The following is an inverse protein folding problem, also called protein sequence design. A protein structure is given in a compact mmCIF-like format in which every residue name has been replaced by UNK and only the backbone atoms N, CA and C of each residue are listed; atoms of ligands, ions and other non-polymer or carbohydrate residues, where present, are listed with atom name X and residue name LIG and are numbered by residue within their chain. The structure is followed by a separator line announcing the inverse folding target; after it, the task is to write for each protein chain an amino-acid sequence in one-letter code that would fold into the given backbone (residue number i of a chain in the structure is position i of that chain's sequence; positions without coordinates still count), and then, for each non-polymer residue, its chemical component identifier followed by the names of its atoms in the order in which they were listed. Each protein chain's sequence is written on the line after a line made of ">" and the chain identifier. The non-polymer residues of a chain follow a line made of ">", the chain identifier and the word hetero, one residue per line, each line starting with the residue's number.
data_IF_756802952425
#
_entry.id   IF_756802952425
#
_cell.length_a   1.000
_cell.length_b   1.000
_cell.length_c   1.000
_cell.angle_alpha   90.00
_cell.angle_beta   90.00
_cell.angle_gamma   90.00
#
_symmetry.space_group_name_H-M   'P 1'
#
loop_
_entity.id
_entity.type
_entity.pdbx_description
1 polymer ?
#
# COMPACT_ATOMS: atom_id res chain seq x y z
N UNK A 1 22.40 17.08 -15.11
CA UNK A 1 23.24 16.25 -15.39
C UNK A 1 23.18 15.04 -16.04
N UNK A 2 23.48 13.70 -15.40
CA UNK A 2 23.04 12.68 -15.99
C UNK A 2 22.12 12.60 -17.20
N UNK A 3 21.32 13.17 -17.17
CA UNK A 3 20.08 13.22 -18.42
C UNK A 3 21.16 14.03 -19.57
N UNK A 4 21.85 14.97 -19.04
CA UNK A 4 21.53 16.19 -20.23
C UNK A 4 22.42 15.77 -21.61
N UNK A 5 22.68 14.48 -21.89
CA UNK A 5 23.12 13.84 -23.27
C UNK A 5 22.03 13.62 -23.88
N UNK A 6 20.42 12.96 -23.02
CA UNK A 6 19.40 12.20 -23.86
C UNK A 6 18.87 13.74 -23.81
N UNK A 7 18.97 14.97 -23.48
CA UNK A 7 18.29 15.96 -23.51
C UNK A 7 16.38 15.98 -23.55
N UNK A 8 15.84 15.26 -22.65
CA UNK A 8 14.69 14.47 -22.52
C UNK A 8 13.53 15.94 -22.68
N UNK A 9 12.61 15.92 -23.10
CA UNK A 9 11.44 16.76 -23.17
C UNK A 9 11.08 16.96 -21.58
N UNK A 10 10.48 15.74 -20.89
CA UNK A 10 10.10 16.00 -20.00
C UNK A 10 11.23 14.54 -18.70
N UNK A 11 10.84 15.20 -17.52
CA UNK A 11 11.50 14.22 -16.79
C UNK A 11 10.41 13.69 -15.08
N UNK A 12 10.41 13.00 -14.62
CA UNK A 12 9.56 12.51 -13.18
C UNK A 12 10.70 12.09 -12.64
N UNK A 13 10.66 13.03 -11.35
CA UNK A 13 11.53 12.94 -10.23
C UNK A 13 10.78 11.95 -9.26
N UNK A 14 10.87 11.02 -8.50
CA UNK A 14 10.44 10.18 -7.58
C UNK A 14 10.95 9.75 -6.11
N UNK A 15 10.60 9.75 -5.70
CA UNK A 15 11.19 9.31 -4.05
C UNK A 15 11.36 7.73 -3.98
N UNK A 16 12.00 7.00 -4.02
CA UNK A 16 11.92 5.73 -3.86
C UNK A 16 11.33 5.18 -2.21
N UNK A 17 11.21 5.91 -1.16
CA UNK A 17 10.56 5.57 -0.29
C UNK A 17 8.73 5.61 -0.78
N UNK A 18 8.33 5.70 -1.74
CA UNK A 18 6.92 5.81 -2.53
C UNK A 18 6.62 4.59 -3.07
N UNK A 19 6.79 3.15 -2.71
CA UNK A 19 6.74 2.11 -3.46
C UNK A 19 5.38 1.61 -4.29
N UNK A 20 3.91 2.21 -3.71
CA UNK A 20 2.84 2.22 -4.30
C UNK A 20 2.34 2.83 -5.45
N UNK A 21 3.41 3.88 -5.85
CA UNK A 21 2.84 4.59 -7.05
C UNK A 21 2.23 4.05 -8.24
N UNK A 22 0.85 4.36 -8.44
CA UNK A 22 -0.02 3.32 -9.63
C UNK A 22 -0.05 4.03 -10.72
N UNK A 23 -0.42 3.34 -11.84
CA UNK A 23 0.14 4.07 -13.48
C UNK A 23 -0.96 5.44 -13.54
N UNK A 24 -2.18 5.02 -13.02
CA UNK A 24 -2.63 6.53 -13.40
C UNK A 24 -2.68 8.01 -13.09
N UNK A 25 -2.13 7.73 -11.71
CA UNK A 25 -1.16 8.91 -11.37
C UNK A 25 0.11 9.58 -11.84
N UNK A 26 0.93 8.56 -12.56
CA UNK A 26 1.92 8.45 -13.40
C UNK A 26 1.17 9.39 -14.91
N UNK A 27 -0.04 8.68 -15.37
CA UNK A 27 -0.73 9.14 -16.47
C UNK A 27 -0.87 10.80 -16.12
N UNK A 28 -1.24 10.89 -15.34
CA UNK A 28 -2.25 12.53 -14.90
C UNK A 28 -1.01 13.43 -15.09
N UNK A 29 -0.16 12.90 -13.97
CA UNK A 29 1.36 13.80 -14.38
C UNK A 29 1.44 14.52 -16.15
N UNK A 30 1.98 13.06 -16.71
CA UNK A 30 2.51 13.36 -17.73
C UNK A 30 1.46 13.96 -18.59
N UNK A 31 0.28 13.35 -18.74
CA UNK A 31 -0.48 14.58 -19.75
C UNK A 31 -0.55 16.20 -19.13
N UNK A 32 -0.20 16.18 -18.14
CA UNK A 32 -0.59 17.52 -17.51
C UNK A 32 0.37 18.64 -17.83
N UNK A 33 1.57 17.92 -18.52
CA UNK A 33 3.12 18.44 -18.52
C UNK A 33 2.74 19.19 -19.89
N UNK A 34 1.88 18.75 -20.84
CA UNK A 34 1.36 19.18 -22.10
C UNK A 34 1.17 20.27 -21.76
N UNK A 35 0.64 20.97 -20.96
CA UNK A 35 0.06 22.23 -20.54
C UNK A 35 0.62 23.19 -19.44
N UNK A 36 1.36 22.36 -18.87
CA UNK A 36 2.46 23.12 -17.97
C UNK A 36 3.58 23.15 -17.44
N UNK A 37 4.67 23.53 -17.32
CA UNK A 37 5.95 23.28 -16.87
C UNK A 37 6.46 22.23 -15.70
N UNK A 38 5.67 23.02 -14.63
CA UNK A 38 5.52 21.66 -13.63
C UNK A 38 4.78 20.85 -13.01
N UNK A 39 4.45 19.79 -12.80
CA UNK A 39 3.03 19.00 -12.32
C UNK A 39 3.55 18.51 -10.72
N UNK A 40 2.49 18.60 -10.16
CA UNK A 40 2.38 18.19 -8.53
C UNK A 40 1.74 17.49 -8.67
N UNK A 41 1.49 15.47 -8.32
CA UNK A 41 0.41 15.21 -7.78
C UNK A 41 0.55 15.41 -6.36
N UNK A 42 -0.91 15.73 -5.16
CA UNK A 42 -1.23 15.49 -4.07
C UNK A 42 -2.47 15.08 -3.76
N UNK A 43 -2.77 15.15 -2.60
CA UNK A 43 -4.18 14.53 -2.07
C UNK A 43 -4.53 15.79 -0.81
N UNK A 44 -5.85 16.03 -0.96
CA UNK A 44 -6.13 17.16 0.16
C UNK A 44 -5.56 16.43 2.00
N UNK A 45 -5.64 17.15 2.22
CA UNK A 45 -5.53 17.08 3.79
C UNK A 45 -6.98 16.65 4.50
N UNK A 46 -7.29 15.22 4.89
CA UNK A 46 -8.74 15.18 5.47
C UNK A 46 -8.50 15.29 6.85
N UNK A 47 -7.30 15.61 7.95
CA UNK A 47 -7.31 15.54 9.13
C UNK A 47 -7.08 16.89 9.80
N UNK A 48 -7.54 17.31 11.07
CA UNK A 48 -7.27 18.23 11.69
C UNK A 48 -5.61 18.64 12.01
N UNK A 49 -5.05 19.69 11.12
CA UNK A 49 -4.01 20.09 11.52
C UNK A 49 -3.56 20.94 12.97
N UNK A 50 -2.87 20.69 14.07
CA UNK A 50 -2.39 21.68 14.90
C UNK A 50 -1.04 21.79 15.13
N UNK A 51 -1.09 23.13 15.00
CA UNK A 51 0.46 23.91 16.14
C UNK A 51 1.04 23.54 17.37
N UNK A 52 2.27 23.21 17.42
CA UNK A 52 2.94 23.12 18.50
C UNK A 52 3.74 23.86 18.75
N UNK A 53 4.04 24.09 19.74
CA UNK A 53 5.38 24.93 20.63
C UNK A 53 5.52 24.15 21.96
N UNK A 54 6.51 24.33 22.71
CA UNK A 54 6.98 24.42 23.74
C UNK A 54 7.77 22.56 23.87
N UNK A 55 8.63 22.35 25.26
CA UNK A 55 8.83 21.01 25.50
C UNK A 55 8.45 20.94 26.86
N UNK A 56 7.53 19.86 27.09
CA UNK A 56 6.80 19.02 26.28
C UNK A 56 5.97 19.41 25.11
N UNK A 57 5.42 18.92 24.54
CA UNK A 57 5.01 19.86 22.69
C UNK A 57 3.79 20.46 23.32
N UNK A 58 2.88 21.10 23.45
CA UNK A 58 1.44 21.86 23.56
C UNK A 58 1.02 22.72 22.24
N UNK A 59 -0.18 22.33 22.24
CA UNK A 59 -1.14 22.86 21.07
C UNK A 59 -0.84 24.58 20.83
N UNK A 60 -0.94 25.21 20.44
CA UNK A 60 -0.89 26.39 20.20
C UNK A 60 -1.48 27.04 19.44
N UNK A 61 -2.21 26.56 18.37
CA UNK A 61 -3.03 26.98 17.21
C UNK A 61 -3.79 26.16 16.53
N UNK A 62 -5.03 25.98 16.26
CA UNK A 62 -5.58 25.09 15.00
C UNK A 62 -5.24 25.90 13.47
N UNK A 63 -4.57 24.73 12.59
CA UNK A 63 -4.18 25.38 11.28
C UNK A 63 -5.50 25.13 10.65
N UNK A 64 -5.73 25.98 9.52
CA UNK A 64 -6.90 25.69 8.23
C UNK A 64 -6.20 24.57 7.29
N UNK A 65 -7.15 24.30 7.27
CA UNK A 65 -6.68 22.77 5.93
C UNK A 65 -7.23 23.45 4.93
N UNK A 66 -8.10 24.61 4.79
CA UNK A 66 -8.55 24.65 3.25
C UNK A 66 -7.57 25.05 2.53
N UNK A 67 -8.07 24.50 1.21
CA UNK A 67 -6.59 24.52 -0.14
C UNK A 67 -5.26 24.00 0.77
N UNK A 68 -5.22 23.24 1.51
CA UNK A 68 -3.51 22.79 2.02
C UNK A 68 -3.80 20.90 1.21
N UNK A 69 -2.86 20.69 0.62
CA UNK A 69 -2.65 19.53 -0.15
C UNK A 69 -1.37 18.94 0.42
N UNK A 70 -1.12 17.42 0.47
CA UNK A 70 -0.24 16.64 0.91
C UNK A 70 0.78 16.50 -0.52
N UNK A 71 1.96 17.38 -0.65
CA UNK A 71 2.53 16.96 -1.88
C UNK A 71 2.80 15.15 -2.29
N UNK A 72 2.76 14.53 -3.35
CA UNK A 72 3.79 13.64 -3.76
C UNK A 72 4.38 13.14 -4.63
N UNK A 73 5.12 12.34 -5.19
CA UNK A 73 5.89 11.89 -6.51
C UNK A 73 5.45 11.11 -7.04
N UNK A 74 5.69 11.23 -8.52
CA UNK A 74 6.37 11.40 -9.09
C UNK A 74 6.16 12.82 -9.52
N UNK A 75 6.83 13.86 -9.53
CA UNK A 75 7.06 15.55 -9.82
C UNK A 75 7.49 15.50 -11.05
N UNK A 76 6.69 16.09 -11.73
CA UNK A 76 6.74 16.32 -13.28
C UNK A 76 7.31 17.28 -13.79
N UNK A 77 8.36 17.41 -14.80
CA UNK A 77 8.96 19.18 -15.19
C UNK A 77 9.27 19.03 -16.55
N UNK A 78 9.12 19.76 -17.20
CA UNK A 78 9.95 20.19 -18.50
C UNK A 78 11.32 20.17 -17.78
N UNK A 79 12.18 19.11 -18.88
CA UNK A 79 13.12 19.44 -18.34
C UNK A 79 14.43 20.18 -18.37
N UNK A 80 14.49 21.07 -19.51
CA UNK A 80 15.16 21.92 -19.50
C UNK A 80 14.64 23.48 -18.80
N UNK A 81 13.38 23.51 -18.31
CA UNK A 81 13.15 24.48 -17.13
C UNK A 81 13.29 24.15 -15.68
N UNK A 82 13.50 23.06 -15.75
CA UNK A 82 14.05 22.49 -14.37
C UNK A 82 15.47 22.36 -14.16
N UNK A 83 15.99 22.08 -14.76
CA UNK A 83 17.64 21.74 -14.98
C UNK A 83 18.33 23.16 -14.98
N UNK A 84 17.38 24.36 -15.19
CA UNK A 84 18.01 26.34 -15.12
C UNK A 84 17.63 26.18 -14.03
N UNK A 85 16.50 25.82 -13.64
CA UNK A 85 16.06 26.39 -12.08
C UNK A 85 16.94 25.46 -11.19
N UNK A 86 17.39 24.45 -10.52
CA UNK A 86 18.20 23.62 -10.21
C UNK A 86 20.02 23.97 -10.17
N UNK A 87 19.98 24.93 -11.26
CA UNK A 87 21.40 25.55 -11.52
C UNK A 87 21.73 26.83 -10.59
N UNK A 88 19.93 27.54 -10.87
CA UNK A 88 20.14 28.82 -10.38
C UNK A 88 20.19 28.41 -9.02
N UNK A 89 19.31 27.80 -8.16
CA UNK A 89 19.15 27.25 -6.82
C UNK A 89 20.48 26.66 -6.05
N UNK A 90 21.53 26.39 -6.86
CA UNK A 90 22.44 25.39 -6.38
C UNK A 90 22.47 26.66 -5.19
N UNK A 91 23.20 25.25 -4.07
CA UNK A 91 23.44 25.88 -2.82
C UNK A 91 22.49 26.45 -1.92
N UNK A 92 21.21 26.37 -2.35
CA UNK A 92 19.66 26.95 -1.15
C UNK A 92 19.41 25.22 -1.08
N UNK A 93 19.18 25.41 0.24
CA UNK A 93 18.30 24.20 0.70
C UNK A 93 16.85 24.22 0.43
N UNK A 94 16.23 23.70 -0.15
CA UNK A 94 14.90 23.80 -0.81
C UNK A 94 14.06 22.24 0.03
N UNK A 95 12.80 22.29 -0.20
CA UNK A 95 12.23 20.89 0.59
C UNK A 95 11.98 19.83 -0.73
N UNK A 96 11.79 20.05 -1.63
CA UNK A 96 11.28 19.17 -2.78
C UNK A 96 11.77 19.87 -4.05
N UNK A 97 11.55 19.49 -5.38
CA UNK A 97 12.13 19.51 -6.90
C UNK A 97 11.16 20.78 -7.13
N UNK A 98 9.90 20.59 -6.45
CA UNK A 98 8.60 22.08 -6.77
C UNK A 98 8.81 22.82 -5.98
N UNK A 99 9.29 23.38 -5.19
CA UNK A 99 9.90 24.17 -3.67
C UNK A 99 10.88 24.97 -5.29
N UNK A 100 11.56 24.00 -5.72
CA UNK A 100 12.44 24.78 -6.38
C UNK A 100 12.39 25.51 -7.98
N UNK A 101 11.38 24.60 -8.33
CA UNK A 101 10.32 25.23 -9.16
C UNK A 101 9.84 26.53 -9.47
N UNK A 102 8.92 26.55 -8.00
CA UNK A 102 8.09 27.99 -7.36
C UNK A 102 9.45 29.09 -7.20
N UNK A 103 10.69 28.70 -6.80
CA UNK A 103 11.52 29.29 -6.51
C UNK A 103 11.74 30.29 -7.59
N UNK A 104 11.64 29.61 -9.09
CA UNK A 104 12.35 30.12 -10.36
C UNK A 104 11.37 30.88 -10.69
N UNK A 105 10.32 30.65 -10.27
CA UNK A 105 8.71 31.16 -11.18
C UNK A 105 8.63 30.69 -11.67
N UNK A 106 8.71 28.98 -11.85
CA UNK A 106 7.55 28.30 -12.55
C UNK A 106 5.96 28.15 -12.02
N UNK A 107 5.07 28.30 -12.57
CA UNK A 107 3.84 27.52 -12.34
C UNK A 107 3.62 25.69 -12.09
N UNK A 108 3.28 25.48 -10.91
CA UNK A 108 2.96 23.90 -10.64
C UNK A 108 1.51 23.73 -10.32
N UNK A 109 1.32 23.29 -11.54
CA UNK A 109 -0.32 22.72 -11.73
C UNK A 109 -0.27 21.03 -10.87
N UNK A 110 -1.23 21.30 -9.96
CA UNK A 110 -1.44 20.37 -8.87
C UNK A 110 -2.35 19.39 -9.84
N UNK A 111 -2.19 17.78 -9.61
CA UNK A 111 -3.07 16.98 -10.43
C UNK A 111 -3.41 15.96 -9.12
N UNK A 112 -4.38 15.41 -9.28
CA UNK A 112 -5.05 14.60 -7.59
C UNK A 112 -4.12 13.21 -7.69
N UNK A 113 -3.43 12.66 -6.78
CA UNK A 113 -2.62 11.60 -6.59
C UNK A 113 -3.25 10.93 -5.57
N UNK A 114 -2.67 9.74 -4.74
CA UNK A 114 -3.53 8.77 -4.45
C UNK A 114 -2.85 8.45 -2.87
N UNK A 115 -4.28 8.42 -2.15
CA UNK A 115 -3.53 7.46 -0.53
C UNK A 115 -3.09 6.64 -0.53
N UNK A 116 -3.08 6.07 -1.68
CA UNK A 116 -2.14 4.39 -1.17
C UNK A 116 -0.43 5.11 -1.57
N UNK A 117 0.13 5.90 -2.19
CA UNK A 117 1.24 6.47 -2.47
C UNK A 117 1.54 7.26 -1.75
N UNK A 118 1.61 6.66 -0.24
CA UNK A 118 2.40 7.49 0.71
C UNK A 118 3.69 7.21 0.83
N UNK A 119 4.56 8.16 2.02
CA UNK A 119 5.70 7.75 2.04
C UNK A 119 6.06 6.97 2.82
N UNK A 120 7.16 5.96 2.94
CA UNK A 120 7.86 5.70 4.28
C UNK A 120 8.41 6.40 4.68
N UNK A 121 8.79 6.39 5.81
CA UNK A 121 8.99 7.34 6.56
C UNK A 121 9.44 7.14 8.37
N UNK A 122 8.68 5.83 8.59
CA UNK A 122 8.40 5.55 10.05
C UNK A 122 8.09 3.77 9.90
N UNK A 123 8.53 3.18 11.01
CA UNK A 123 8.20 2.00 11.31
C UNK A 123 6.33 1.45 11.03
N UNK A 124 5.67 2.22 11.23
CA UNK A 124 4.30 2.26 11.05
C UNK A 124 4.26 2.43 9.77
N UNK A 125 4.60 3.15 8.91
CA UNK A 125 4.70 3.58 7.47
C UNK A 125 5.10 1.51 6.66
N UNK A 126 6.37 1.62 7.61
CA UNK A 126 6.57 -0.04 6.44
C UNK A 126 5.62 -1.00 7.42
N UNK A 127 5.60 -1.19 8.11
CA UNK A 127 4.36 -2.25 8.72
C UNK A 127 2.86 -2.11 7.73
N UNK A 128 2.64 -0.84 7.72
CA UNK A 128 1.54 -0.65 6.17
C UNK A 128 2.16 -0.96 5.46
N UNK A 129 2.88 -0.46 4.61
CA UNK A 129 3.55 -1.28 3.16
C UNK A 129 3.40 -2.83 3.12
N UNK A 130 4.12 -3.59 4.24
CA UNK A 130 4.18 -4.64 4.29
C UNK A 130 2.57 -5.58 4.20
N UNK A 131 1.76 -5.02 4.60
CA UNK A 131 0.42 -5.35 4.98
C UNK A 131 -0.06 -5.62 3.30
N UNK A 132 -0.01 -4.20 2.79
CA UNK A 132 -0.26 -3.79 1.65
C UNK A 132 0.50 -4.38 0.15
N UNK A 133 1.74 -4.97 0.26
CA UNK A 133 2.38 -5.38 -0.79
C UNK A 133 1.54 -7.48 -0.59
N UNK A 134 1.65 -7.57 0.52
CA UNK A 134 0.67 -8.78 0.72
C UNK A 134 -0.48 -8.92 0.36
N UNK A 135 -1.45 -7.91 0.58
CA UNK A 135 -2.82 -7.94 -0.19
C UNK A 135 -2.66 -7.73 -1.70
N UNK A 136 -1.89 -7.57 -2.20
CA UNK A 136 -1.50 -7.43 -3.76
C UNK A 136 -1.33 -7.97 -4.31
N UNK A 137 -0.41 -9.25 -3.66
CA UNK A 137 0.35 -10.29 -4.09
C UNK A 137 -0.44 -11.44 -4.23
N UNK A 138 -1.33 -11.27 -3.24
CA UNK A 138 -2.08 -12.73 -3.14
C UNK A 138 -1.66 -13.98 -2.99
N UNK A 139 -1.35 -14.38 -1.56
CA UNK A 139 -0.10 -15.67 -1.67
C UNK A 139 -1.22 -16.70 -1.60
N UNK A 140 -1.22 -17.55 -2.51
CA UNK A 140 -2.02 -18.55 -2.87
C UNK A 140 -1.19 -19.79 -2.09
N UNK A 141 -1.95 -20.25 -0.72
CA UNK A 141 -1.11 -21.22 -0.43
C UNK A 141 -1.89 -23.04 -0.79
N UNK A 142 -1.50 -23.61 -0.47
CA UNK A 142 -1.97 -24.91 -1.17
C UNK A 142 -1.79 -26.24 -0.17
N UNK A 143 -2.70 -26.47 0.85
CA UNK A 143 -2.74 -27.48 1.99
C UNK A 143 -3.43 -28.58 1.31
N UNK A 144 -3.05 -30.16 1.85
CA UNK A 144 -3.78 -31.38 1.48
C UNK A 144 -3.89 -31.76 2.96
N UNK A 145 -5.60 -32.24 2.83
CA UNK A 145 -5.78 -33.33 4.29
C UNK A 145 -6.71 -34.19 3.88
N UNK A 146 -6.37 -35.58 4.90
CA UNK A 146 -6.98 -36.71 4.37
C UNK A 146 -6.93 -37.25 5.83
N UNK A 147 -8.05 -37.60 6.29
CA UNK A 147 -9.01 -38.16 7.70
C UNK A 147 -9.39 -39.46 7.46
N UNK A 148 -9.26 -40.41 7.81
CA UNK A 148 -10.34 -41.89 8.18
C UNK A 148 -10.41 -42.20 9.59
N UNK A 149 -11.85 -42.61 9.51
CA UNK A 149 -12.33 -42.75 10.87
C UNK A 149 -12.93 -44.28 10.19
N UNK A 150 -12.88 -45.40 11.27
CA UNK A 150 -13.63 -46.57 11.23
C UNK A 150 -15.24 -46.27 11.47
N UNK A 151 -16.06 -47.11 10.96
CA UNK A 151 -17.15 -47.55 11.67
C UNK A 151 -17.48 -48.51 12.32
N UNK A 152 -18.29 -47.93 13.99
CA UNK A 152 -18.69 -47.96 15.00
C UNK A 152 -20.55 -48.58 15.00
N UNK A 153 -20.53 -48.88 16.20
CA UNK A 153 -21.94 -48.58 16.88
C UNK A 153 -22.60 -47.56 16.39
N UNK A 154 -23.63 -47.56 15.97
CA UNK A 154 -24.84 -46.05 16.15
C UNK A 154 -25.96 -46.14 14.72
N UNK A 155 -26.23 -45.28 14.38
CA UNK A 155 -27.36 -44.80 13.73
C UNK A 155 -27.42 -43.46 12.71
N UNK A 156 -26.42 -42.73 12.30
CA UNK A 156 -25.98 -41.83 11.70
C UNK A 156 -24.76 -41.80 11.67
N UNK A 157 -24.36 -40.47 10.74
CA UNK A 157 -22.84 -40.34 10.79
C UNK A 157 -22.89 -39.04 10.21
N UNK A 158 -21.98 -38.14 10.75
CA UNK A 158 -22.13 -36.71 10.44
C UNK A 158 -20.97 -36.20 9.88
N UNK A 159 -21.19 -35.85 8.23
CA UNK A 159 -20.72 -35.45 7.08
C UNK A 159 -20.65 -33.94 6.95
N UNK A 160 -19.38 -33.19 7.40
CA UNK A 160 -19.27 -31.31 7.00
C UNK A 160 -20.96 -30.75 7.89
N UNK A 161 -20.90 -31.45 9.10
CA UNK A 161 -22.01 -31.36 9.98
C UNK A 161 -23.36 -31.39 9.72
N UNK A 162 -23.11 -32.25 8.75
CA UNK A 162 -24.82 -32.60 8.38
C UNK A 162 -25.26 -34.16 8.87
N UNK A 163 -25.87 -34.39 9.55
CA UNK A 163 -26.62 -35.60 9.85
C UNK A 163 -27.06 -36.53 9.03
N UNK A 164 -26.29 -37.34 8.50
CA UNK A 164 -26.75 -38.96 7.69
C UNK A 164 -27.68 -39.88 8.23
N UNK A 165 -28.66 -40.21 8.23
CA UNK A 165 -29.33 -41.59 8.55
C UNK A 165 -28.00 -42.83 8.32
N UNK A 166 -27.67 -43.62 8.96
CA UNK A 166 -27.17 -44.66 8.71
C UNK A 166 -26.87 -45.62 9.57
N UNK A 167 -26.91 -47.22 9.56
CA UNK A 167 -26.59 -48.15 10.29
C UNK A 167 -25.73 -48.34 11.15
N UNK A 168 -24.80 -47.33 11.29
CA UNK A 168 -23.41 -47.28 11.97
C UNK A 168 -23.59 -45.84 11.69
N UNK A 169 -22.53 -45.59 13.33
CA UNK A 169 -21.80 -44.58 12.94
C UNK A 169 -20.45 -44.45 12.93
N UNK A 170 -19.51 -43.06 12.99
CA UNK A 170 -18.65 -43.06 12.79
C UNK A 170 -17.97 -43.12 14.31
N UNK A 171 -16.26 -44.06 14.32
CA UNK A 171 -15.53 -43.42 15.69
C UNK A 171 -14.62 -42.38 15.36
N UNK A 172 -14.53 -41.89 17.13
CA UNK A 172 -13.98 -40.47 16.42
C UNK A 172 -14.25 -39.86 17.96
N UNK A 173 -13.03 -38.35 18.50
CA UNK A 173 -13.60 -37.78 18.88
C UNK A 173 -14.41 -36.64 19.05
N UNK A 174 -15.09 -36.32 19.37
CA UNK A 174 -16.51 -35.35 19.25
C UNK A 174 -17.58 -35.97 18.68
N UNK A 175 -18.07 -35.10 17.46
CA UNK A 175 -18.94 -35.40 16.20
C UNK A 175 -18.43 -36.85 15.49
N UNK A 176 -17.03 -37.12 15.38
CA UNK A 176 -16.17 -37.96 14.53
C UNK A 176 -16.78 -37.38 12.84
N UNK A 177 -16.66 -36.38 12.71
CA UNK A 177 -16.92 -35.87 11.57
C UNK A 177 -15.22 -35.68 10.82
N UNK A 178 -15.30 -36.76 10.00
CA UNK A 178 -13.66 -37.02 8.99
C UNK A 178 -13.83 -36.38 7.85
N UNK A 179 -14.82 -35.18 7.41
CA UNK A 179 -14.77 -33.81 6.17
C UNK A 179 -14.12 -32.95 7.15
N UNK A 180 -14.84 -32.44 7.95
CA UNK A 180 -14.01 -31.09 8.93
C UNK A 180 -12.41 -31.52 9.23
N UNK A 181 -12.38 -32.62 9.71
CA UNK A 181 -10.55 -33.25 10.48
C UNK A 181 -9.84 -33.18 9.29
N UNK A 182 -10.42 -33.73 7.87
CA UNK A 182 -9.40 -33.62 6.53
C UNK A 182 -9.11 -31.96 6.03
N UNK A 183 -10.55 -31.64 5.96
CA UNK A 183 -10.48 -30.00 6.07
C UNK A 183 -9.56 -29.14 6.70
N UNK A 184 -9.55 -29.76 7.91
CA UNK A 184 -8.84 -28.92 9.13
C UNK A 184 -7.54 -29.54 9.02
N UNK A 185 -7.27 -30.11 8.32
CA UNK A 185 -5.57 -30.96 7.72
C UNK A 185 -4.89 -30.11 6.95
N UNK A 186 -5.81 -29.96 6.07
CA UNK A 186 -5.39 -29.30 4.96
C UNK A 186 -5.75 -27.48 4.83
N UNK A 187 -6.08 -26.70 5.93
CA UNK A 187 -6.11 -25.44 5.91
C UNK A 187 -4.43 -25.15 7.04
N UNK A 188 -4.22 -26.37 7.95
CA UNK A 188 -3.41 -25.85 8.70
C UNK A 188 -1.84 -26.62 7.68
N UNK A 189 -2.04 -27.57 7.01
CA UNK A 189 -0.94 -28.03 6.22
C UNK A 189 -0.50 -27.06 5.15
N UNK A 190 -1.67 -26.17 4.82
CA UNK A 190 -1.65 -24.79 4.14
C UNK A 190 -1.00 -23.92 4.50
N UNK A 191 -0.52 -23.06 5.85
CA UNK A 191 -0.26 -22.79 6.75
C UNK A 191 1.27 -23.44 7.42
N UNK A 192 1.32 -24.36 6.98
CA UNK A 192 2.69 -25.11 7.83
C UNK A 192 2.59 -25.18 9.57
N UNK A 193 1.10 -24.96 9.84
CA UNK A 193 1.04 -25.60 11.47
C UNK A 193 0.76 -26.96 11.81
N UNK A 194 0.99 -27.48 10.87
CA UNK A 194 0.93 -29.53 11.17
C UNK A 194 -0.26 -29.96 11.11
N UNK A 195 -0.83 -30.70 12.11
CA UNK A 195 -2.40 -31.19 11.72
C UNK A 195 -3.14 -31.49 12.69
N UNK A 196 -4.22 -31.76 13.40
CA UNK A 196 -5.00 -31.83 14.04
C UNK A 196 -4.89 -32.73 15.01
N UNK A 197 -4.27 -33.78 14.60
CA UNK A 197 -3.53 -34.58 15.61
C UNK A 197 -2.62 -34.56 16.17
N UNK A 198 -1.50 -33.16 15.91
CA UNK A 198 0.20 -33.24 16.69
C UNK A 198 -0.01 -31.86 17.58
#
# INVERSE_FOLDING_TARGET
>A
EALEDSNPDHVLIHDAARPFIDHATIGRVIAALDTAPTVLPAVPVADTLKRVAGTPPVVSATVDRQDVWRAQTPQGFQFAQILSAHRAAAGQEMTDDTAIAEHAGLAVLLVTGNEDNFKITTQDDLQRAERMAKAMTGETRIGTGFDVHAFGDGNKVILCGIEIPHDRALEGHSDADVAFHAVTDALLGAIAEGDIGS
#
